data_IF_685715757855
#
_entry.id   IF_685715757855
#
_cell.length_a   1.000
_cell.length_b   1.000
_cell.length_c   1.000
_cell.angle_alpha   90.00
_cell.angle_beta   90.00
_cell.angle_gamma   90.00
#
_symmetry.space_group_name_H-M   'P 1'
#
loop_
_entity.id
_entity.type
_entity.pdbx_description
1 polymer ?
#
# COMPACT_ATOMS: atom_id res chain seq x y z
N UNK A 1 -1.49 -25.06 4.15
CA UNK A 1 -2.57 -24.35 4.31
C UNK A 1 -3.10 -23.56 3.44
N UNK A 2 -4.53 -23.39 3.12
CA UNK A 2 -5.27 -22.66 1.83
C UNK A 2 -4.73 -21.13 2.01
N UNK A 3 -3.64 -20.60 0.65
CA UNK A 3 -3.29 -19.39 1.17
C UNK A 3 -5.30 -18.41 1.19
N UNK A 4 -5.40 -17.73 2.07
CA UNK A 4 -6.90 -17.02 2.40
C UNK A 4 -6.94 -15.99 0.95
N UNK A 5 -8.03 -15.78 0.49
CA UNK A 5 -8.38 -14.63 -0.77
C UNK A 5 -7.76 -13.49 -0.22
N UNK A 6 -6.97 -12.62 -0.87
CA UNK A 6 -6.46 -11.19 -0.63
C UNK A 6 -7.51 -10.13 0.13
N UNK A 7 -7.19 -9.74 0.65
CA UNK A 7 -7.76 -8.80 1.23
C UNK A 7 -7.29 -7.18 1.23
N UNK A 8 -8.02 -5.97 0.29
CA UNK A 8 -7.46 -4.59 0.03
C UNK A 8 -8.02 -3.81 1.09
N UNK A 9 -7.55 -3.70 1.72
CA UNK A 9 -7.91 -2.78 2.90
C UNK A 9 -7.43 -0.98 3.10
N UNK A 10 -8.55 -0.31 3.29
CA UNK A 10 -8.90 0.85 3.82
C UNK A 10 -9.03 1.49 1.81
N UNK A 11 -9.39 0.86 1.28
CA UNK A 11 -9.43 1.27 -0.12
C UNK A 11 -10.94 2.30 -0.14
N UNK A 12 -10.95 3.22 -0.77
CA UNK A 12 -12.20 3.85 -1.34
C UNK A 12 -13.57 2.32 -1.85
N UNK A 13 -14.67 3.21 -1.54
CA UNK A 13 -15.87 2.15 -2.06
C UNK A 13 -15.96 1.94 -3.32
N UNK A 14 -15.42 3.24 -3.77
CA UNK A 14 -15.41 3.15 -6.22
C UNK A 14 -14.32 2.36 -6.29
N UNK A 15 -13.44 1.85 -4.94
CA UNK A 15 -11.58 1.48 -5.42
C UNK A 15 -12.01 0.52 -6.74
N UNK A 16 -11.06 0.36 -7.74
CA UNK A 16 -10.35 -0.71 -8.58
C UNK A 16 -10.34 -2.00 -8.55
N UNK A 17 -9.81 -2.29 -6.68
CA UNK A 17 -10.31 -3.34 -6.37
C UNK A 17 -11.49 -4.66 -6.06
N UNK A 18 -12.77 -4.10 -6.34
CA UNK A 18 -13.94 -3.92 -6.51
C UNK A 18 -14.55 -4.77 -8.21
N UNK A 19 -13.46 -4.33 -8.78
CA UNK A 19 -13.46 -5.45 -10.27
C UNK A 19 -12.34 -6.43 -10.06
N UNK A 20 -11.74 -7.07 -9.39
CA UNK A 20 -10.63 -7.82 -9.02
C UNK A 20 -10.97 -8.54 -8.08
N UNK A 21 -12.08 -8.73 -7.86
CA UNK A 21 -12.44 -9.85 -7.36
C UNK A 21 -12.08 -10.26 -5.65
N UNK A 22 -11.44 -9.11 -5.69
CA UNK A 22 -11.02 -9.38 -3.93
C UNK A 22 -11.25 -8.84 -2.73
N UNK A 23 -11.39 -9.45 -1.87
CA UNK A 23 -12.05 -8.85 -0.29
C UNK A 23 -11.69 -7.59 0.16
N UNK A 24 -12.42 -6.75 -0.03
CA UNK A 24 -12.64 -5.02 -0.35
C UNK A 24 -12.97 -4.47 0.95
N UNK A 25 -12.33 -4.24 1.68
CA UNK A 25 -12.49 -3.33 3.36
C UNK A 25 -12.55 -1.83 2.94
N UNK A 26 -13.43 -1.49 2.91
CA UNK A 26 -14.16 -0.07 2.83
C UNK A 26 -14.28 0.71 4.18
N UNK A 27 -14.35 2.18 3.88
CA UNK A 27 -15.26 2.98 5.28
C UNK A 27 -16.06 2.17 5.93
N UNK A 28 -17.40 1.64 5.02
CA UNK A 28 -17.97 0.87 5.85
C UNK A 28 -17.74 0.20 6.76
N UNK A 29 -17.09 -1.14 5.89
CA UNK A 29 -16.80 -1.98 6.49
C UNK A 29 -15.92 -2.33 7.02
N UNK A 30 -15.41 -1.16 7.17
CA UNK A 30 -14.22 -0.74 8.80
C UNK A 30 -12.76 -1.83 8.45
N UNK A 31 -11.81 -1.81 7.74
CA UNK A 31 -10.70 -1.97 7.75
C UNK A 31 -9.94 -2.70 8.89
N UNK A 32 -10.10 -1.71 10.06
CA UNK A 32 -9.47 -2.33 11.50
C UNK A 32 -10.37 -3.30 11.66
N UNK A 33 -11.32 -3.89 11.37
CA UNK A 33 -11.79 -5.00 12.14
C UNK A 33 -11.39 -6.45 11.01
N UNK A 34 -10.68 -6.07 10.05
CA UNK A 34 -10.02 -7.03 9.57
C UNK A 34 -9.07 -8.23 10.53
N UNK A 35 -9.62 -9.22 10.57
CA UNK A 35 -8.75 -10.23 11.48
C UNK A 35 -8.10 -11.41 10.67
N UNK A 36 -7.86 -11.61 9.50
CA UNK A 36 -7.19 -12.71 8.75
C UNK A 36 -8.22 -13.39 7.94
N UNK A 37 -7.29 -14.71 7.76
CA UNK A 37 -6.30 -15.00 7.49
C UNK A 37 -5.66 -14.66 6.07
N UNK A 38 -6.16 -14.13 5.25
CA UNK A 38 -5.86 -13.56 4.13
C UNK A 38 -4.74 -12.64 3.94
N UNK A 39 -3.35 -12.72 3.17
CA UNK A 39 -2.37 -11.71 2.98
C UNK A 39 -3.22 -10.05 2.50
N UNK A 40 -2.31 -9.09 2.77
CA UNK A 40 -3.54 -7.61 2.58
C UNK A 40 -2.84 -6.89 1.53
N UNK A 41 -3.46 -6.07 0.89
CA UNK A 41 -2.89 -4.76 0.39
C UNK A 41 -3.68 -3.60 1.40
N UNK A 42 -2.56 -2.82 1.56
CA UNK A 42 -3.19 -1.87 2.53
C UNK A 42 -3.18 -0.58 2.10
N UNK A 43 -4.29 0.62 1.85
CA UNK A 43 -3.90 1.86 1.62
C UNK A 43 -4.23 2.44 2.44
N UNK A 44 -3.36 2.64 3.56
CA UNK A 44 -4.40 3.52 4.60
C UNK A 44 -4.04 5.48 4.64
N UNK A 45 -5.21 6.07 5.36
CA UNK A 45 -5.20 7.58 4.53
C UNK A 45 -3.69 8.06 4.94
N UNK A 46 -3.38 8.69 3.92
CA UNK A 46 -2.11 9.46 3.53
C UNK A 46 -1.72 10.65 4.36
N UNK A 47 -2.85 11.54 4.81
CA UNK A 47 -2.97 13.00 4.81
C UNK A 47 -2.30 13.41 6.25
N UNK A 48 -2.89 12.74 7.63
CA UNK A 48 -1.73 12.58 8.47
C UNK A 48 -0.15 12.52 7.92
N UNK A 49 -0.23 11.78 7.51
CA UNK A 49 1.41 11.40 7.26
C UNK A 49 2.23 11.87 6.08
N UNK A 50 1.95 12.49 5.04
CA UNK A 50 2.59 12.92 4.22
C UNK A 50 2.87 14.38 4.32
N UNK A 51 4.10 14.98 3.48
CA UNK A 51 4.42 16.45 3.34
C UNK A 51 3.76 17.58 3.69
N UNK A 52 2.24 17.91 3.02
CA UNK A 52 1.48 18.48 3.29
C UNK A 52 0.64 17.97 4.61
N UNK A 53 0.86 17.43 5.72
CA UNK A 53 0.10 17.58 6.45
C UNK A 53 0.00 18.50 7.74
N UNK A 54 0.74 19.27 6.93
CA UNK A 54 0.48 20.64 8.55
C UNK A 54 -0.42 21.46 7.90
N UNK A 55 -1.15 21.35 6.57
CA UNK A 55 -1.92 21.93 5.79
C UNK A 55 -3.29 20.91 5.77
N UNK A 56 -3.12 19.60 6.32
CA UNK A 56 -4.28 18.32 6.24
C UNK A 56 -5.25 19.01 7.49
N UNK A 57 -6.51 18.64 7.04
CA UNK A 57 -7.40 18.41 8.37
C UNK A 57 -8.09 16.72 8.09
N UNK A 58 -6.86 15.86 9.18
CA UNK A 58 -6.93 14.40 9.56
C UNK A 58 -8.63 14.38 10.30
N UNK A 59 -9.32 13.15 10.34
CA UNK A 59 -10.02 12.75 11.00
C UNK A 59 -9.53 11.89 11.99
N UNK A 60 -9.80 12.14 13.66
CA UNK A 60 -8.83 11.87 14.72
C UNK A 60 -8.49 10.51 14.23
N UNK A 61 -9.10 9.72 13.72
CA UNK A 61 -8.59 8.40 13.87
C UNK A 61 -7.95 7.41 12.89
N UNK A 62 -7.61 8.76 11.94
CA UNK A 62 -6.75 8.17 10.46
C UNK A 62 -5.32 8.26 10.75
N UNK A 63 -5.13 8.95 11.62
CA UNK A 63 -3.34 8.57 12.51
C UNK A 63 -3.54 7.14 12.49
N UNK A 64 -3.98 6.89 13.74
CA UNK A 64 -4.17 5.33 13.98
C UNK A 64 -4.38 4.33 13.29
N UNK A 65 -5.19 4.80 11.92
CA UNK A 65 -5.44 3.38 10.82
C UNK A 65 -3.97 2.97 10.12
N UNK A 66 -3.58 4.45 10.19
CA UNK A 66 -1.61 3.84 9.37
C UNK A 66 -1.34 2.95 9.87
N UNK A 67 -1.08 3.34 11.27
CA UNK A 67 -0.19 2.35 12.20
C UNK A 67 -1.00 1.15 12.15
N UNK A 68 -2.52 1.16 12.45
CA UNK A 68 -2.80 -0.50 12.47
C UNK A 68 -2.85 -1.56 11.02
N UNK A 69 -2.83 -0.47 9.91
CA UNK A 69 -2.59 -1.32 8.53
C UNK A 69 -1.10 -1.69 8.39
N UNK A 70 0.16 -1.33 8.73
CA UNK A 70 1.29 -1.68 9.58
C UNK A 70 1.45 -2.90 9.72
N UNK A 71 0.54 -3.20 11.27
CA UNK A 71 0.29 -3.76 12.13
C UNK A 71 -0.16 -5.11 11.53
N UNK A 72 -1.36 -4.67 10.50
CA UNK A 72 -2.10 -5.90 9.57
C UNK A 72 -1.32 -6.42 8.54
N UNK A 73 -0.39 -5.92 7.64
CA UNK A 73 0.25 -6.47 6.90
C UNK A 73 1.88 -7.51 7.56
N UNK A 74 2.04 -6.98 9.23
CA UNK A 74 3.19 -7.83 9.47
C UNK A 74 2.58 -8.47 9.84
N UNK A 75 1.85 -8.82 10.33
CA UNK A 75 0.79 -9.86 11.31
C UNK A 75 0.04 -11.23 10.24
N UNK A 76 -0.65 -10.61 9.18
CA UNK A 76 -1.28 -11.26 7.86
C UNK A 76 -0.28 -11.38 6.76
N UNK A 77 0.80 -11.15 6.64
CA UNK A 77 1.56 -10.85 5.50
C UNK A 77 0.60 -9.77 4.37
N UNK A 78 1.47 -9.17 3.20
CA UNK A 78 1.10 -8.54 2.33
C UNK A 78 1.86 -7.31 1.86
N UNK A 79 1.28 -6.55 1.65
CA UNK A 79 1.79 -5.74 1.14
C UNK A 79 1.13 -3.89 1.91
N UNK A 80 1.86 -2.72 2.66
CA UNK A 80 1.72 -1.91 2.72
C UNK A 80 2.02 -0.89 1.87
N UNK A 81 1.18 0.40 1.07
CA UNK A 81 1.64 1.52 -0.01
C UNK A 81 0.96 2.31 0.42
N UNK A 82 2.10 3.59 0.55
CA UNK A 82 2.24 4.55 1.37
C UNK A 82 3.52 5.95 0.06
N UNK A 83 3.20 7.07 0.11
CA UNK A 83 3.65 7.91 -0.23
C UNK A 83 5.25 7.58 0.04
N UNK A 84 6.60 7.70 -0.54
CA UNK A 84 7.73 7.91 -0.42
C UNK A 84 8.44 8.67 0.62
N UNK A 85 7.76 9.83 0.66
CA UNK A 85 7.76 10.92 1.97
C UNK A 85 6.69 10.84 3.08
N UNK A 86 6.37 9.53 3.27
CA UNK A 86 5.49 9.36 4.65
C UNK A 86 5.79 9.18 6.07
N UNK A 87 6.12 9.76 7.12
CA UNK A 87 5.95 10.04 8.61
C UNK A 87 5.84 8.35 8.63
N UNK A 88 4.87 7.76 7.83
CA UNK A 88 4.54 6.24 8.51
C UNK A 88 5.54 5.00 9.21
N UNK A 89 6.57 5.30 7.79
CA UNK A 89 7.62 4.61 7.48
C UNK A 89 8.41 4.68 8.59
N UNK A 90 8.99 6.17 9.12
CA UNK A 90 9.29 6.11 10.42
C UNK A 90 9.04 6.20 11.81
N UNK A 91 7.51 6.04 11.56
CA UNK A 91 6.90 5.74 12.95
C UNK A 91 6.95 4.19 13.19
N UNK A 92 6.93 3.50 12.06
CA UNK A 92 7.02 1.87 11.67
C UNK A 92 8.56 1.72 12.21
N UNK A 93 9.43 1.75 12.54
CA UNK A 93 10.55 1.48 13.16
C UNK A 93 11.66 2.07 11.93
N UNK A 94 11.47 3.36 11.12
CA UNK A 94 12.01 3.57 10.56
C UNK A 94 12.53 2.77 9.23
N UNK A 95 11.52 2.13 8.91
CA UNK A 95 11.30 1.11 7.86
C UNK A 95 12.05 2.35 6.37
N UNK A 96 13.02 1.50 5.30
CA UNK A 96 13.63 2.83 4.02
C UNK A 96 13.86 1.79 3.31
N UNK A 97 14.28 1.64 2.06
CA UNK A 97 14.61 0.98 0.81
C UNK A 97 16.32 0.57 1.29
N UNK A 98 16.50 -0.14 1.01
CA UNK A 98 18.17 -0.89 1.30
C UNK A 98 18.61 -1.01 2.95
N UNK A 99 17.62 -1.07 4.04
CA UNK A 99 17.69 -1.25 5.53
C UNK A 99 17.79 -3.02 5.95
N UNK A 100 16.95 -3.68 4.45
CA UNK A 100 17.24 -5.25 4.88
C UNK A 100 15.93 -5.55 5.22
N UNK A 101 15.46 -6.89 5.85
CA UNK A 101 14.18 -7.02 6.55
C UNK A 101 14.10 -6.78 8.17
N UNK A 102 13.21 -6.34 8.30
CA UNK A 102 13.07 -5.72 9.81
C UNK A 102 12.61 -7.46 10.75
N UNK A 103 12.31 -7.12 12.17
CA UNK A 103 12.48 -8.23 13.34
C UNK A 103 11.04 -8.75 12.67
N UNK A 104 9.72 -8.13 11.55
CA UNK A 104 8.62 -8.88 11.34
C UNK A 104 8.96 -9.88 9.82
N UNK A 105 10.28 -9.63 9.32
CA UNK A 105 10.83 -10.46 8.15
C UNK A 105 10.23 -9.03 7.15
N UNK A 106 9.80 -8.11 7.40
CA UNK A 106 9.52 -7.02 6.20
C UNK A 106 10.45 -6.58 5.43
N UNK A 107 10.27 -6.07 4.69
CA UNK A 107 11.30 -4.91 3.50
C UNK A 107 10.54 -4.10 2.75
N UNK A 108 11.28 -3.14 2.40
CA UNK A 108 10.30 -2.40 1.65
C UNK A 108 11.31 -1.57 0.32
N UNK A 109 10.10 -1.58 -0.60
CA UNK A 109 10.01 -1.74 -2.77
C UNK A 109 9.61 -0.52 -2.27
N UNK A 110 10.78 0.64 -3.00
CA UNK A 110 10.48 1.73 -3.96
C UNK A 110 10.25 1.66 -5.15
N UNK A 111 8.90 2.29 -5.20
CA UNK A 111 8.39 2.15 -7.14
C UNK A 111 7.81 3.54 -7.46
N UNK A 112 7.62 4.05 -8.55
CA UNK A 112 7.19 4.67 -9.44
C UNK A 112 5.31 4.53 -9.93
N UNK A 113 4.31 5.00 -9.27
CA UNK A 113 3.17 4.57 -10.11
C UNK A 113 3.41 4.58 -11.59
N UNK A 114 4.04 6.00 -12.45
CA UNK A 114 4.55 6.10 -13.36
C UNK A 114 4.47 4.83 -14.46
N UNK A 115 5.39 3.82 -13.45
CA UNK A 115 5.68 2.45 -14.13
C UNK A 115 4.60 1.63 -14.06
N UNK A 116 3.56 2.55 -13.81
CA UNK A 116 1.96 1.20 -13.92
C UNK A 116 0.92 2.10 -14.33
N UNK A 117 1.41 3.14 -15.24
CA UNK A 117 0.22 4.42 -16.36
C UNK A 117 -0.15 5.27 -15.50
N UNK A 118 0.28 6.09 -14.22
CA UNK A 118 0.19 7.01 -13.43
C UNK A 118 0.73 8.60 -14.13
N UNK A 119 -0.39 9.34 -14.62
CA UNK A 119 0.58 10.80 -15.52
C UNK A 119 1.44 11.33 -14.97
N UNK A 120 1.64 10.81 -13.29
CA UNK A 120 2.43 11.64 -13.05
C UNK A 120 3.75 10.74 -12.12
N UNK A 121 4.93 11.00 -12.43
CA UNK A 121 6.44 10.67 -11.14
C UNK A 121 6.11 10.45 -9.75
N UNK A 122 4.83 9.52 -9.58
CA UNK A 122 4.31 9.33 -8.57
C UNK A 122 5.00 8.20 -7.29
N UNK A 123 5.90 8.79 -6.84
CA UNK A 123 7.04 8.22 -6.22
C UNK A 123 6.16 7.58 -4.98
N UNK A 124 6.29 5.86 -4.56
CA UNK A 124 5.40 5.36 -3.75
C UNK A 124 6.67 4.47 -3.11
N UNK A 125 6.56 4.27 -1.55
CA UNK A 125 7.04 2.87 -1.15
C UNK A 125 6.05 1.72 -0.89
N UNK A 126 6.86 0.59 -0.98
CA UNK A 126 5.71 -0.54 -0.34
C UNK A 126 6.65 -1.01 0.85
N UNK A 127 5.98 -1.43 1.62
CA UNK A 127 6.41 -2.69 3.07
C UNK A 127 5.59 -3.77 2.75
N UNK A 128 6.89 -4.81 2.58
CA UNK A 128 6.63 -6.28 1.65
C UNK A 128 6.39 -6.73 3.27
N UNK A 129 5.53 -8.07 3.76
CA UNK A 129 5.91 -9.10 4.68
C UNK A 129 5.51 -10.27 3.98
N UNK A 130 6.41 -11.08 4.27
CA UNK A 130 6.45 -12.73 3.33
C UNK A 130 6.30 -13.19 1.68
N UNK A 131 7.07 -12.11 0.96
CA UNK A 131 7.50 -12.11 -0.21
C UNK A 131 9.38 -11.90 -0.05
N UNK A 132 10.10 -12.75 -0.83
CA UNK A 132 10.68 -12.47 -1.12
C UNK A 132 11.14 -11.19 -2.30
N UNK A 133 12.55 -10.52 -2.06
CA UNK A 133 12.56 -9.61 -3.02
C UNK A 133 13.14 -10.43 -4.32
N UNK A 134 13.65 -11.58 -4.91
CA UNK A 134 13.13 -12.17 -6.40
C UNK A 134 12.18 -12.58 -5.96
N UNK A 135 11.32 -12.72 -5.59
CA UNK A 135 9.93 -13.45 -6.29
C UNK A 135 8.88 -13.11 -6.47
N UNK A 136 9.22 -11.19 -6.43
CA UNK A 136 8.06 -10.17 -6.54
C UNK A 136 7.75 -10.83 -8.20
N UNK A 137 6.59 -10.26 -8.33
CA UNK A 137 5.71 -9.77 -10.19
C UNK A 137 6.79 -9.07 -10.66
N UNK A 138 6.94 -9.51 -11.67
CA UNK A 138 7.30 -8.43 -12.68
C UNK A 138 6.50 -7.54 -12.85
N UNK A 139 7.26 -5.90 -12.98
CA UNK A 139 6.52 -5.15 -13.77
C UNK A 139 7.56 -4.32 -15.01
N UNK A 140 6.99 -3.86 -15.99
CA UNK A 140 7.69 -2.92 -16.98
C UNK A 140 8.03 -1.29 -16.58
N UNK A 141 9.71 -1.40 -16.34
CA UNK A 141 9.43 -0.20 -16.67
C UNK A 141 9.90 0.87 -17.03
N UNK A 142 8.87 2.11 -17.22
CA UNK A 142 8.30 3.23 -18.11
C UNK A 142 10.18 4.26 -17.71
N UNK A 143 10.81 3.98 -19.43
CA UNK A 143 11.81 5.15 -19.73
C UNK A 143 11.51 6.10 -19.45
N UNK A 144 12.45 7.45 -19.24
CA UNK A 144 11.57 8.86 -18.91
C UNK A 144 10.77 9.14 -17.87
N UNK A 145 10.65 10.68 -17.91
CA UNK A 145 9.97 11.17 -16.91
C UNK A 145 8.17 11.26 -16.78
N UNK A 146 7.39 10.60 -16.46
CA UNK A 146 5.65 11.21 -16.86
C UNK A 146 5.89 12.96 -16.28
N UNK A 147 4.90 13.85 -17.82
CA UNK A 147 5.07 15.19 -17.90
C UNK A 147 4.02 15.28 -16.57
N UNK A 148 2.59 15.41 -16.15
CA UNK A 148 1.96 15.65 -15.18
C UNK A 148 2.71 15.78 -13.59
N UNK A 149 2.02 16.27 -12.97
CA UNK A 149 2.26 16.76 -11.41
C UNK A 149 1.19 16.31 -10.98
N UNK A 150 1.03 16.08 -9.70
CA UNK A 150 0.29 15.10 -8.46
C UNK A 150 -0.02 16.70 -8.28
N UNK A 151 -0.04 17.73 -8.11
CA UNK A 151 -0.76 18.68 -7.83
C UNK A 151 -1.87 19.99 -8.80
N UNK A 152 -1.80 19.04 -10.08
CA UNK A 152 -2.61 19.69 -11.19
C UNK A 152 -3.86 18.48 -11.25
N UNK A 153 -3.68 17.75 -10.22
CA UNK A 153 -4.58 16.35 -10.87
C UNK A 153 -6.00 17.33 -10.06
N UNK A 154 -7.11 16.60 -9.98
CA UNK A 154 -8.21 16.14 -8.94
C UNK A 154 -8.33 15.88 -7.84
N UNK A 155 -8.92 15.69 -6.71
CA UNK A 155 -8.52 14.75 -5.53
C UNK A 155 -9.04 13.26 -6.02
N UNK A 156 -9.64 13.09 -6.51
CA UNK A 156 -9.76 11.21 -7.17
C UNK A 156 -8.88 10.81 -8.22
N UNK A 157 -8.36 11.61 -8.79
CA UNK A 157 -7.26 11.35 -9.64
C UNK A 157 -5.88 11.35 -8.96
N UNK A 158 -5.95 12.23 -7.83
CA UNK A 158 -4.85 11.94 -6.76
C UNK A 158 -4.65 10.17 -6.09
N UNK A 159 -6.02 10.09 -5.40
CA UNK A 159 -6.43 9.28 -4.82
C UNK A 159 -6.27 7.53 -5.61
N UNK A 160 -7.08 7.53 -6.90
CA UNK A 160 -7.00 6.33 -7.58
C UNK A 160 -5.38 5.76 -7.62
N UNK A 161 -5.79 4.71 -7.66
CA UNK A 161 -4.79 3.60 -7.68
C UNK A 161 -4.36 3.23 -9.28
N UNK A 162 -3.65 3.43 -9.93
CA UNK A 162 -3.74 3.21 -11.58
C UNK A 162 -3.79 1.32 -11.78
N UNK A 163 -4.74 0.91 -12.21
CA UNK A 163 -5.04 -0.51 -12.49
C UNK A 163 -4.07 -1.59 -12.87
N UNK A 164 -3.38 -1.45 -13.90
CA UNK A 164 -1.91 -2.01 -13.62
C UNK A 164 -1.26 -2.18 -11.99
N UNK A 165 -1.34 -1.29 -11.38
CA UNK A 165 -0.60 -1.16 -10.17
C UNK A 165 -1.59 -1.98 -9.15
N UNK A 166 -2.56 -1.40 -9.04
CA UNK A 166 -3.96 -2.53 -8.23
C UNK A 166 -3.28 -4.00 -8.63
N UNK A 167 -3.61 -4.52 -9.41
CA UNK A 167 -3.21 -5.94 -10.06
C UNK A 167 -2.15 -6.47 -9.69
N UNK A 168 -1.12 -5.64 -9.61
CA UNK A 168 0.08 -5.72 -9.47
C UNK A 168 0.63 -6.40 -8.10
N UNK A 169 -0.20 -4.92 -7.27
CA UNK A 169 -0.16 -5.77 -6.04
C UNK A 169 -1.11 -6.62 -5.14
N UNK A 170 -1.86 -7.08 -6.03
CA UNK A 170 -2.66 -8.26 -5.81
C UNK A 170 -2.08 -9.13 -5.79
N UNK A 171 -1.58 -9.44 -6.77
CA UNK A 171 -0.35 -10.72 -7.15
C UNK A 171 0.61 -10.78 -6.54
N UNK A 172 1.21 -9.18 -6.37
CA UNK A 172 2.37 -9.53 -5.25
C UNK A 172 2.19 -9.81 -3.80
N UNK A 173 0.78 -9.25 -2.93
CA UNK A 173 0.14 -10.11 -1.62
C UNK A 173 -0.40 -11.42 -1.56
N UNK A 174 -0.75 -11.75 -2.83
CA UNK A 174 -1.14 -13.29 -3.26
C UNK A 174 0.23 -14.34 -2.81
N UNK A 175 1.03 -13.84 -3.48
CA UNK A 175 2.75 -14.65 -3.07
C UNK A 175 3.29 -14.18 -1.63
N UNK A 176 2.40 -13.22 -0.91
CA UNK A 176 3.34 -13.17 0.50
C UNK A 176 2.82 -14.44 1.48
N UNK A 177 3.14 -15.18 2.06
CA UNK A 177 2.93 -16.10 2.72
C UNK A 177 2.63 -15.44 4.40
N UNK A 178 1.93 -15.65 5.11
CA UNK A 178 1.34 -14.86 6.65
C UNK A 178 2.71 -14.95 7.40
N UNK A 179 3.04 -13.98 7.81
CA UNK A 179 4.23 -13.86 8.78
C UNK A 179 3.94 -14.59 9.93
N UNK A 180 5.05 -15.33 10.28
CA UNK A 180 5.39 -16.72 11.53
C UNK A 180 4.19 -15.42 12.84
N UNK A 181 3.58 -16.26 13.63
CA UNK A 181 2.80 -15.83 14.69
C UNK A 181 4.10 -15.43 15.89
#
# INVERSE_FOLDING_TARGET
MSAGQVAALYVRGDSVYRQLGVDCWDIERDARRYSGPGPVVAHPPCRAWGRLRAFAKPRHDEKAAGLRALWQVRRFGGVLEHPASSLLFMAGGGLRPGAGRDAFGGWVLPVLQQDFGHRAPKATWLYIVGCDPADIPGFALRLGVAPGRVSSMGKAERERTPEAFAKWLVDLAGRCAGGAA
#
